data_IF_160433092623
#
_entry.id   IF_160433092623
#
_cell.length_a   1.000
_cell.length_b   1.000
_cell.length_c   1.000
_cell.angle_alpha   90.00
_cell.angle_beta   90.00
_cell.angle_gamma   90.00
#
_symmetry.space_group_name_H-M   'P 1'
#
loop_
_entity.id
_entity.type
_entity.pdbx_description
1 polymer ?
#
# COMPACT_ATOMS: atom_id res chain seq x y z
N UNK A 1 -19.19 -16.87 -10.91
CA UNK A 1 -17.93 -17.04 -10.01
C UNK A 1 -17.76 -16.08 -9.04
N UNK A 2 -17.50 -16.74 -7.52
CA UNK A 2 -16.94 -15.56 -6.83
C UNK A 2 -15.79 -14.85 -7.29
N UNK A 3 -14.92 -15.66 -7.62
CA UNK A 3 -13.55 -15.25 -8.36
C UNK A 3 -12.97 -14.35 -9.40
N UNK A 4 -14.64 -14.35 -9.90
CA UNK A 4 -14.61 -13.16 -11.18
C UNK A 4 -14.55 -12.08 -10.48
N UNK A 5 -15.74 -11.95 -9.80
CA UNK A 5 -15.87 -10.23 -9.21
C UNK A 5 -14.45 -9.75 -8.11
N UNK A 6 -13.96 -11.00 -7.39
CA UNK A 6 -13.04 -10.05 -6.89
C UNK A 6 -11.84 -9.81 -7.65
N UNK A 7 -11.14 -10.12 -8.90
CA UNK A 7 -10.39 -10.16 -9.86
C UNK A 7 -10.80 -8.85 -10.50
N UNK A 8 -12.19 -8.67 -11.13
CA UNK A 8 -12.53 -7.19 -11.76
C UNK A 8 -12.56 -6.21 -11.04
N UNK A 9 -12.73 -6.12 -9.30
CA UNK A 9 -12.68 -5.37 -8.70
C UNK A 9 -11.27 -5.01 -8.47
N UNK A 10 -10.20 -5.92 -8.17
CA UNK A 10 -8.88 -5.92 -8.20
C UNK A 10 -8.33 -4.74 -9.63
N UNK A 11 -8.96 -5.16 -10.56
CA UNK A 11 -8.37 -4.56 -12.08
C UNK A 11 -9.37 -2.97 -12.06
N UNK A 12 -10.02 -3.00 -11.42
CA UNK A 12 -10.74 -1.96 -11.41
C UNK A 12 -9.74 -0.48 -10.64
N UNK A 13 -9.99 -1.22 -9.29
CA UNK A 13 -9.00 -0.45 -8.56
C UNK A 13 -7.46 0.03 -8.92
N UNK A 14 -6.99 -1.04 -9.68
CA UNK A 14 -5.66 -1.11 -10.22
C UNK A 14 -5.92 0.11 -11.45
N UNK A 15 -6.70 0.36 -11.84
CA UNK A 15 -6.62 1.51 -13.41
C UNK A 15 -7.32 2.26 -12.42
N UNK A 16 -8.41 3.03 -11.80
CA UNK A 16 -8.58 3.76 -11.62
C UNK A 16 -7.71 4.52 -10.08
N UNK A 17 -7.03 3.83 -9.81
CA UNK A 17 -6.29 4.13 -7.99
C UNK A 17 -7.36 4.26 -7.17
N UNK A 18 -9.00 4.17 -7.90
CA UNK A 18 -9.68 4.42 -6.63
C UNK A 18 -10.20 3.05 -5.50
N UNK A 19 -10.33 3.60 -4.71
CA UNK A 19 -10.76 1.92 -3.17
C UNK A 19 -12.09 1.58 -3.69
N UNK A 20 -12.64 0.55 -4.01
CA UNK A 20 -13.89 -0.04 -3.94
C UNK A 20 -14.31 -0.61 -2.48
N UNK A 21 -15.70 0.08 -1.87
CA UNK A 21 -15.71 -0.15 -0.58
C UNK A 21 -16.68 -1.47 -0.49
N UNK A 22 -15.79 -2.46 0.25
CA UNK A 22 -15.88 -4.36 0.06
C UNK A 22 -15.65 -4.45 1.47
N UNK A 23 -16.68 -5.51 2.36
CA UNK A 23 -16.84 -5.69 3.61
C UNK A 23 -14.93 -5.81 4.01
N UNK A 24 -14.25 -6.57 3.02
CA UNK A 24 -12.68 -6.64 3.35
C UNK A 24 -12.09 -5.36 3.34
N UNK A 25 -12.46 -4.33 2.44
CA UNK A 25 -11.21 -3.13 2.51
C UNK A 25 -11.91 -2.29 3.13
N UNK A 26 -13.17 -1.74 3.68
CA UNK A 26 -13.53 -1.29 4.74
C UNK A 26 -13.18 -1.83 6.46
N UNK A 27 -13.51 -2.95 6.29
CA UNK A 27 -12.60 -3.14 7.61
C UNK A 27 -11.35 -3.82 7.90
N UNK A 28 -10.72 -3.63 6.66
CA UNK A 28 -9.30 -3.87 6.62
C UNK A 28 -9.26 -5.77 6.76
N UNK A 29 -9.96 -6.28 6.31
CA UNK A 29 -10.41 -8.11 6.58
C UNK A 29 -9.63 -8.74 5.70
N UNK A 30 -9.48 -8.23 4.62
CA UNK A 30 -9.20 -8.70 3.46
C UNK A 30 -7.67 -8.72 3.16
N UNK A 31 -7.29 -9.75 2.22
CA UNK A 31 -6.00 -9.81 1.63
C UNK A 31 -6.02 -8.82 0.52
N UNK A 32 -6.80 -7.74 0.26
CA UNK A 32 -6.57 -7.31 -0.79
C UNK A 32 -6.16 -5.86 -0.70
N UNK A 33 -4.65 -6.45 -0.47
CA UNK A 33 -3.54 -5.72 -1.06
C UNK A 33 -3.41 -4.84 -1.44
N UNK A 34 -4.14 -4.53 -2.74
CA UNK A 34 -4.19 -3.76 -3.78
C UNK A 34 -4.55 -2.09 -3.08
N UNK A 35 -5.56 -1.87 -2.12
CA UNK A 35 -6.21 -0.91 -1.66
C UNK A 35 -5.47 -0.45 -0.55
N UNK A 36 -3.95 -0.81 0.64
CA UNK A 36 -2.82 -0.56 0.77
C UNK A 36 -1.91 -0.01 0.06
N UNK A 37 -1.72 -0.51 -1.26
CA UNK A 37 -0.55 -0.13 -1.99
C UNK A 37 -1.07 1.09 -2.14
N UNK A 38 -1.96 1.07 -3.13
CA UNK A 38 -3.09 2.95 -3.78
C UNK A 38 -3.14 3.53 -2.54
N UNK A 39 -3.09 3.58 -1.25
CA UNK A 39 -2.98 4.41 -0.10
C UNK A 39 -1.48 4.73 -0.42
N UNK A 40 -0.30 4.00 -0.05
CA UNK A 40 1.05 4.04 -0.41
C UNK A 40 1.58 4.90 -1.78
N UNK A 41 0.99 4.59 -2.86
CA UNK A 41 1.21 5.28 -3.90
C UNK A 41 1.33 7.01 -4.20
N UNK A 42 -0.13 6.97 -3.80
CA UNK A 42 -0.77 8.41 -3.37
C UNK A 42 -0.24 9.30 -2.79
N UNK A 43 0.46 8.37 -1.55
CA UNK A 43 1.34 9.35 -0.22
C UNK A 43 2.44 9.49 -0.70
N UNK A 44 3.28 8.57 -1.87
CA UNK A 44 4.49 8.83 -2.20
C UNK A 44 4.52 9.80 -3.39
N UNK A 45 3.22 9.87 -4.26
CA UNK A 45 3.09 11.18 -4.83
C UNK A 45 2.71 12.49 -4.54
N UNK A 46 2.88 13.12 -3.66
CA UNK A 46 2.97 13.99 -2.56
C UNK A 46 1.29 14.43 -2.40
N UNK A 47 0.24 13.41 -2.38
CA UNK A 47 -1.11 13.24 -1.73
C UNK A 47 -1.19 13.71 -0.01
N UNK A 48 -2.46 15.01 0.24
CA UNK A 48 -2.15 14.78 1.98
C UNK A 48 -2.68 13.77 2.53
N UNK A 49 -2.84 13.22 3.72
CA UNK A 49 -3.69 12.53 4.01
C UNK A 49 -5.06 12.78 4.14
N UNK A 50 -5.64 13.60 4.47
CA UNK A 50 -6.75 13.65 4.32
C UNK A 50 -7.49 13.54 3.20
N UNK A 51 -6.70 13.86 1.82
CA UNK A 51 -6.87 13.93 0.55
C UNK A 51 -6.92 12.41 0.29
N UNK A 52 -6.32 11.36 0.65
CA UNK A 52 -6.25 10.13 0.60
C UNK A 52 -7.14 9.55 1.50
N UNK A 53 -7.61 9.81 2.31
CA UNK A 53 -8.75 9.45 3.09
C UNK A 53 -9.81 9.20 2.17
N UNK A 54 -10.07 10.80 1.71
CA UNK A 54 -11.71 10.96 0.82
C UNK A 54 -11.74 10.24 -0.43
N UNK A 55 -10.51 9.60 -1.28
CA UNK A 55 -9.99 8.74 -2.30
C UNK A 55 -10.03 8.05 -2.17
N UNK A 56 -9.91 7.01 -1.33
CA UNK A 56 -9.97 5.53 -0.69
C UNK A 56 -10.95 5.39 0.46
N UNK A 57 -11.71 6.23 0.69
CA UNK A 57 -13.04 6.36 1.89
C UNK A 57 -12.37 5.26 2.34
N UNK A 58 -11.51 5.54 3.00
CA UNK A 58 -10.75 5.16 4.90
C UNK A 58 -11.03 6.68 5.73
N UNK A 59 -10.97 6.38 6.70
CA UNK A 59 -10.26 7.39 7.84
C UNK A 59 -8.98 7.57 7.42
N UNK A 60 -8.32 9.01 7.99
CA UNK A 60 -7.33 9.48 8.41
C UNK A 60 -6.29 9.13 8.98
N UNK A 61 -6.87 8.49 10.10
CA UNK A 61 -6.10 7.25 11.31
C UNK A 61 -6.03 5.95 10.11
N UNK A 62 -6.53 5.99 9.58
CA UNK A 62 -6.55 4.58 8.77
C UNK A 62 -5.68 4.68 7.52
N UNK A 63 -5.47 5.56 7.04
CA UNK A 63 -4.45 5.82 6.36
C UNK A 63 -3.07 6.22 6.99
N UNK A 64 -3.11 7.03 7.65
CA UNK A 64 -1.93 7.37 9.10
C UNK A 64 -1.33 6.23 9.08
N UNK A 65 -1.79 4.89 9.90
CA UNK A 65 -1.77 3.71 10.31
C UNK A 65 -0.87 3.24 8.86
N UNK A 66 -1.53 3.24 8.05
CA UNK A 66 -0.64 2.56 6.72
C UNK A 66 0.94 2.89 6.43
N UNK A 67 1.02 4.52 6.32
CA UNK A 67 1.53 5.05 6.20
C UNK A 67 2.86 5.13 7.11
N UNK A 68 2.66 5.02 8.25
CA UNK A 68 3.72 4.83 9.30
C UNK A 68 4.26 3.43 9.34
N UNK A 69 3.27 2.55 8.83
CA UNK A 69 3.87 1.20 8.20
C UNK A 69 4.99 0.87 7.57
N UNK A 70 4.54 1.38 6.19
CA UNK A 70 5.19 1.81 5.44
C UNK A 70 6.82 2.25 5.36
N UNK A 71 6.82 3.64 6.20
CA UNK A 71 7.90 4.47 6.51
C UNK A 71 8.82 3.52 7.57
N UNK A 72 8.33 3.24 8.18
CA UNK A 72 8.75 1.88 9.23
C UNK A 72 9.55 0.75 8.10
N UNK A 73 9.39 0.44 7.24
CA UNK A 73 9.52 -0.80 6.14
C UNK A 73 10.94 -0.07 5.75
N UNK A 74 10.55 1.10 5.04
CA UNK A 74 11.11 1.76 4.15
C UNK A 74 12.53 2.51 5.37
N UNK A 75 12.13 2.80 5.77
CA UNK A 75 13.61 3.23 7.53
C UNK A 75 14.34 1.64 7.41
N UNK A 76 14.04 0.87 7.60
CA UNK A 76 15.26 -0.84 7.77
C UNK A 76 15.61 -1.44 6.86
N UNK A 77 14.92 -0.99 5.37
CA UNK A 77 15.25 -1.03 3.95
C UNK A 77 16.53 -0.50 3.73
N UNK A 78 16.78 1.05 3.94
CA UNK A 78 17.65 1.95 3.65
C UNK A 78 19.08 1.91 4.47
N UNK A 79 18.70 1.02 5.80
CA UNK A 79 19.65 0.04 6.34
C UNK A 79 20.23 -0.78 6.07
N UNK A 80 20.02 -1.67 4.58
CA UNK A 80 20.59 -2.87 3.95
C UNK A 80 19.83 -4.32 4.71
N UNK A 81 18.35 -3.92 5.81
CA UNK A 81 17.85 -5.32 6.25
C UNK A 81 17.41 -6.47 4.66
N UNK A 82 17.65 -7.49 4.89
CA UNK A 82 16.57 -8.37 4.26
C UNK A 82 14.93 -8.24 4.41
N UNK A 83 13.92 -8.87 3.43
CA UNK A 83 12.74 -8.53 3.45
C UNK A 83 12.01 -9.56 4.95
N UNK A 84 13.07 -10.24 4.95
CA UNK A 84 12.54 -11.68 6.35
C UNK A 84 13.08 -10.80 7.84
N UNK A 85 14.04 -9.96 7.96
CA UNK A 85 14.40 -9.26 9.20
C UNK A 85 13.53 -8.04 9.20
N UNK A 86 13.01 -7.61 8.26
CA UNK A 86 12.24 -6.50 8.47
C UNK A 86 10.82 -7.21 9.13
N UNK A 87 10.52 -8.00 8.12
CA UNK A 87 9.00 -9.03 8.77
C UNK A 87 9.11 -9.66 9.78
N UNK A 88 10.39 -9.93 10.51
CA UNK A 88 10.15 -10.35 12.13
C UNK A 88 10.15 -9.19 12.74
N UNK A 89 10.90 -8.26 12.77
CA UNK A 89 11.50 -7.15 13.18
C UNK A 89 10.04 -6.17 13.63
N UNK A 90 9.44 -6.34 12.54
CA UNK A 90 7.95 -5.44 12.67
C UNK A 90 6.27 -6.21 12.80
N UNK A 91 6.56 -7.45 12.97
CA UNK A 91 5.78 -8.33 13.18
C UNK A 91 5.00 -8.91 12.14
N UNK A 92 4.98 -8.06 10.95
CA UNK A 92 4.47 -8.60 9.74
C UNK A 92 4.61 -9.55 8.76
N UNK A 93 3.45 -9.87 7.99
CA UNK A 93 3.95 -11.03 6.94
C UNK A 93 4.92 -10.59 5.94
N UNK A 94 5.75 -11.33 5.26
CA UNK A 94 6.98 -11.42 4.75
C UNK A 94 5.98 -10.89 2.94
N UNK A 95 4.67 -11.28 2.79
CA UNK A 95 4.31 -10.76 1.77
C UNK A 95 3.87 -9.26 1.76
N UNK A 96 3.42 -8.80 3.05
CA UNK A 96 3.49 -7.15 3.05
C UNK A 96 4.75 -6.63 3.27
N UNK A 97 5.63 -7.10 3.56
CA UNK A 97 7.07 -6.34 3.72
C UNK A 97 7.52 -6.23 1.85
N UNK A 98 7.35 -7.28 1.23
CA UNK A 98 7.66 -7.41 -0.12
C UNK A 98 7.01 -6.43 -0.88
N UNK A 99 5.99 -6.13 -0.50
CA UNK A 99 5.29 -5.27 -1.36
C UNK A 99 5.28 -4.20 -0.87
N UNK A 100 5.55 -3.20 0.40
CA UNK A 100 6.52 -2.40 0.45
C UNK A 100 7.62 -1.99 -0.20
N UNK A 101 8.01 -2.70 -0.31
CA UNK A 101 9.71 -2.68 -0.93
C UNK A 101 9.70 -2.66 -2.51
N UNK A 102 8.62 -3.40 -2.87
CA UNK A 102 8.49 -3.46 -3.82
C UNK A 102 7.77 -1.76 -4.69
N UNK A 103 6.85 -1.59 -4.41
CA UNK A 103 6.21 0.34 -4.69
C UNK A 103 7.52 1.12 -4.54
N UNK A 104 8.20 0.93 -2.90
CA UNK A 104 9.41 1.73 -2.53
C UNK A 104 10.54 1.53 -3.74
N UNK A 105 10.97 0.30 -4.56
CA UNK A 105 11.89 0.22 -5.75
C UNK A 105 10.97 0.83 -7.09
N UNK A 106 9.71 0.59 -7.02
CA UNK A 106 9.00 1.63 -8.47
C UNK A 106 9.61 2.81 -8.49
N UNK A 107 9.14 3.13 -7.21
CA UNK A 107 9.56 4.54 -6.76
C UNK A 107 11.26 5.34 -7.05
N UNK A 108 11.92 4.84 -6.48
CA UNK A 108 13.20 5.13 -6.45
C UNK A 108 13.94 4.76 -7.94
N UNK A 109 13.49 4.17 -8.71
CA UNK A 109 13.20 3.97 -9.91
C UNK A 109 13.02 4.93 -11.34
N UNK A 110 11.90 5.47 -10.98
CA UNK A 110 11.13 6.66 -11.60
C UNK A 110 11.61 7.80 -11.38
N UNK A 111 11.88 8.33 -10.26
CA UNK A 111 12.70 9.39 -9.73
C UNK A 111 14.05 9.71 -10.77
N UNK A 112 14.41 8.93 -11.53
CA UNK A 112 16.25 8.95 -12.45
C UNK A 112 15.88 9.49 -13.43
N UNK A 113 14.59 9.16 -14.17
CA UNK A 113 14.33 9.60 -15.47
C UNK A 113 13.15 10.99 -15.53
N UNK A 114 13.55 11.66 -14.61
CA UNK A 114 13.14 13.39 -14.63
C UNK A 114 14.52 14.15 -13.67
N UNK A 115 15.68 14.10 -14.74
CA UNK A 115 16.47 15.24 -15.30
C UNK A 115 16.72 15.47 -16.80
#
# INVERSE_FOLDING_TARGET
SPSTVSKQVREYMERTKEVVPTRGTVHDLGRAITHKGIIIRLYLKRYLTPEIARRTKHSEDACDRYIIAFNKVRMLADRNMSAEEIARTLEMSSFTVKEYLNIYSEFKGGDSNAK
#
